data_IF_187376791389
#
_entry.id   IF_187376791389
#
_cell.length_a   1.000
_cell.length_b   1.000
_cell.length_c   1.000
_cell.angle_alpha   90.00
_cell.angle_beta   90.00
_cell.angle_gamma   90.00
#
_symmetry.space_group_name_H-M   'P 1'
#
loop_
_entity.id
_entity.type
_entity.pdbx_description
1 polymer ?
#
# COMPACT_ATOMS: atom_id res chain seq x y z
N UNK A 1 18.53 4.42 23.39
CA UNK A 1 17.76 4.72 22.42
C UNK A 1 16.60 4.20 22.20
N UNK A 2 15.24 5.44 22.30
CA UNK A 2 13.71 4.78 22.05
C UNK A 2 13.45 3.98 20.86
N UNK A 3 13.55 2.88 20.39
CA UNK A 3 13.05 1.90 19.33
C UNK A 3 11.84 2.65 19.00
N UNK A 4 11.43 3.67 18.49
CA UNK A 4 10.44 4.50 17.54
C UNK A 4 10.19 3.62 16.29
N UNK A 5 9.04 2.34 16.83
CA UNK A 5 8.51 1.29 16.28
C UNK A 5 7.71 1.98 15.54
N UNK A 6 8.02 2.30 13.90
CA UNK A 6 7.04 2.82 12.63
C UNK A 6 5.62 1.82 13.29
N UNK A 7 4.69 3.26 12.80
CA UNK A 7 3.05 2.84 13.01
C UNK A 7 2.94 1.43 11.82
N UNK A 8 1.89 0.61 12.36
CA UNK A 8 1.83 -0.51 11.53
C UNK A 8 1.09 -0.27 10.21
N UNK A 9 0.36 1.04 10.00
CA UNK A 9 -0.10 2.11 8.99
C UNK A 9 0.89 2.29 8.08
N UNK A 10 2.33 2.32 7.75
CA UNK A 10 3.66 2.38 7.41
C UNK A 10 3.73 0.79 6.88
N UNK A 11 4.04 -0.04 7.37
CA UNK A 11 3.74 -1.18 6.75
C UNK A 11 3.28 -1.85 6.20
N UNK A 12 1.28 -1.36 6.35
CA UNK A 12 0.73 -1.75 5.33
C UNK A 12 0.63 -1.18 4.21
N UNK A 13 1.00 0.42 4.26
CA UNK A 13 1.33 0.83 2.92
C UNK A 13 2.30 0.13 2.03
N UNK A 14 3.33 -0.29 2.69
CA UNK A 14 4.71 -0.29 1.83
C UNK A 14 4.00 -1.62 1.33
N UNK A 15 3.40 -2.88 2.15
CA UNK A 15 3.21 -3.77 1.45
C UNK A 15 1.98 -3.68 0.08
N UNK A 16 0.81 -2.87 0.49
CA UNK A 16 0.01 -2.44 -0.70
C UNK A 16 0.74 -1.90 -1.59
N UNK A 17 1.66 -1.13 -1.79
CA UNK A 17 1.99 -0.58 -2.69
C UNK A 17 3.05 -1.80 -3.52
N UNK A 18 3.90 -2.60 -2.53
CA UNK A 18 4.89 -3.80 -3.79
C UNK A 18 3.78 -4.07 -4.27
N UNK A 19 2.38 -4.44 -3.94
CA UNK A 19 1.18 -5.63 -4.63
C UNK A 19 0.97 -4.79 -5.66
N UNK A 20 0.71 -3.40 -5.34
CA UNK A 20 0.12 -2.68 -6.91
C UNK A 20 1.32 -3.12 -8.15
N UNK A 21 2.30 -2.05 -7.46
CA UNK A 21 3.56 -2.10 -8.02
C UNK A 21 3.86 -3.73 -8.89
N UNK A 22 4.30 -4.20 -8.28
CA UNK A 22 5.07 -5.92 -9.04
C UNK A 22 3.36 -6.51 -9.68
N UNK A 23 2.19 -6.39 -9.40
CA UNK A 23 1.20 -6.93 -10.42
C UNK A 23 0.52 -5.80 -11.67
N UNK A 24 0.95 -4.49 -11.71
CA UNK A 24 0.61 -3.87 -12.71
C UNK A 24 1.90 -4.14 -13.72
N UNK A 25 2.98 -4.24 -13.15
CA UNK A 25 4.41 -4.56 -13.98
C UNK A 25 4.51 -6.33 -14.51
N UNK A 26 4.21 -6.92 -13.90
CA UNK A 26 3.66 -8.52 -14.78
C UNK A 26 3.19 -7.97 -15.61
N UNK A 27 1.65 -7.67 -15.13
CA UNK A 27 0.49 -7.65 -16.11
C UNK A 27 1.38 -6.69 -17.83
N UNK A 28 1.89 -5.38 -17.42
CA UNK A 28 2.29 -4.54 -18.64
C UNK A 28 3.34 -5.31 -19.46
N UNK A 29 4.45 -5.56 -18.56
CA UNK A 29 5.59 -6.66 -19.07
C UNK A 29 5.35 -7.85 -20.18
N UNK A 30 4.24 -8.63 -19.43
CA UNK A 30 3.90 -10.30 -19.60
C UNK A 30 2.97 -9.44 -21.32
N UNK A 31 2.19 -8.56 -21.15
CA UNK A 31 1.36 -8.00 -22.08
C UNK A 31 2.32 -7.53 -23.87
N UNK A 32 3.24 -6.82 -23.12
CA UNK A 32 4.41 -6.01 -24.25
C UNK A 32 5.33 -7.69 -24.80
N UNK A 33 5.64 -8.42 -24.00
CA UNK A 33 6.34 -9.50 -24.50
C UNK A 33 5.66 -10.31 -25.27
N UNK A 34 4.22 -10.75 -25.28
CA UNK A 34 3.26 -11.68 -25.62
C UNK A 34 3.70 -13.14 -24.95
N UNK A 35 4.09 -12.79 -23.71
CA UNK A 35 4.82 -13.97 -22.49
C UNK A 35 3.02 -14.82 -22.50
N UNK A 36 3.53 -16.39 -22.52
CA UNK A 36 2.68 -17.35 -21.96
C UNK A 36 1.56 -17.15 -21.08
N UNK A 37 2.47 -15.92 -19.77
CA UNK A 37 1.81 -16.00 -18.18
C UNK A 37 1.02 -14.39 -18.84
N UNK A 38 0.67 -13.93 -19.95
CA UNK A 38 0.04 -12.71 -20.09
C UNK A 38 -1.44 -13.29 -19.64
N UNK A 39 -1.90 -12.82 -19.02
CA UNK A 39 -3.46 -13.06 -18.22
C UNK A 39 -3.52 -11.84 -17.85
N UNK A 40 -5.30 -11.62 -17.70
CA UNK A 40 -5.99 -11.12 -17.23
C UNK A 40 -6.16 -10.89 -15.81
N UNK A 41 -5.68 -12.12 -15.12
CA UNK A 41 -5.95 -12.30 -13.36
C UNK A 41 -4.71 -11.52 -13.05
N UNK A 42 -4.25 -10.55 -13.55
CA UNK A 42 -3.22 -10.12 -13.08
C UNK A 42 -3.93 -8.82 -12.69
N UNK A 43 -4.71 -8.42 -13.64
CA UNK A 43 -5.79 -6.59 -12.97
C UNK A 43 -6.22 -7.07 -12.06
N UNK A 44 -6.54 -8.44 -11.09
CA UNK A 44 -7.38 -8.38 -10.06
C UNK A 44 -5.97 -8.27 -8.85
N UNK A 45 -5.38 -8.45 -8.90
CA UNK A 45 -4.26 -7.82 -7.67
C UNK A 45 -3.47 -6.60 -8.52
N UNK A 46 -3.96 -5.58 -9.44
CA UNK A 46 -3.66 -4.42 -9.39
C UNK A 46 -5.24 -4.24 -8.76
N UNK A 47 -6.31 -4.37 -9.29
CA UNK A 47 -7.57 -3.67 -8.31
C UNK A 47 -7.27 -4.02 -6.93
N UNK A 48 -7.10 -4.81 -6.47
CA UNK A 48 -6.83 -5.22 -5.15
C UNK A 48 -5.47 -4.64 -4.35
N UNK A 49 -4.47 -4.38 -5.27
CA UNK A 49 -3.43 -3.73 -4.68
C UNK A 49 -4.09 -2.15 -4.17
N UNK A 50 -4.35 -1.04 -5.00
CA UNK A 50 -4.84 -0.08 -5.35
C UNK A 50 -6.06 0.15 -4.09
N UNK A 51 -6.60 -0.84 -4.21
CA UNK A 51 -7.71 -0.36 -3.09
C UNK A 51 -7.17 -0.56 -1.56
N UNK A 52 -6.15 -1.44 -1.19
CA UNK A 52 -5.38 -1.67 -0.29
C UNK A 52 -4.50 -0.49 0.01
N UNK A 53 -3.84 0.27 -1.22
CA UNK A 53 -3.66 1.27 -0.84
C UNK A 53 -3.95 2.51 -0.21
N UNK A 54 -5.63 2.53 -0.95
CA UNK A 54 -5.99 3.85 -0.45
C UNK A 54 -6.80 3.62 1.13
N UNK A 55 -6.75 2.60 0.93
CA UNK A 55 -7.24 1.78 2.38
C UNK A 55 -5.42 2.31 3.74
N UNK A 56 -5.05 2.11 2.87
CA UNK A 56 -3.49 2.19 4.23
C UNK A 56 -3.27 3.77 4.34
N UNK A 57 -3.39 4.55 3.35
CA UNK A 57 -3.70 5.72 3.17
C UNK A 57 -4.26 6.66 3.99
N UNK A 58 -5.60 5.56 4.34
CA UNK A 58 -6.71 6.40 4.64
C UNK A 58 -6.28 6.22 6.57
N UNK A 59 -5.55 4.73 7.07
CA UNK A 59 -5.48 4.71 8.48
C UNK A 59 -4.48 5.67 8.34
N UNK A 60 -3.22 5.71 7.35
CA UNK A 60 -2.02 6.83 8.36
C UNK A 60 -2.83 8.02 8.37
N UNK A 61 -3.71 8.34 7.82
CA UNK A 61 -3.98 9.84 7.29
C UNK A 61 -4.81 9.58 9.26
N UNK A 62 -5.78 8.92 9.33
CA UNK A 62 -6.36 8.82 10.87
C UNK A 62 -5.31 8.46 12.43
N UNK A 63 -4.49 7.85 12.03
CA UNK A 63 -2.94 7.64 13.06
C UNK A 63 -2.74 9.15 13.32
N UNK A 64 -2.34 9.98 11.97
CA UNK A 64 -1.78 11.13 12.14
C UNK A 64 -2.90 12.40 13.26
N UNK A 65 -3.86 12.06 12.52
CA UNK A 65 -5.04 13.07 13.63
C UNK A 65 -4.77 12.68 14.62
N UNK A 66 -4.60 11.46 15.46
CA UNK A 66 -4.83 11.21 16.40
C UNK A 66 -3.88 11.58 17.42
N UNK A 67 -2.43 11.16 16.65
CA UNK A 67 -1.04 11.70 17.67
C UNK A 67 -1.47 13.23 17.50
N UNK A 68 -1.66 14.19 16.72
CA UNK A 68 -1.95 15.30 16.76
C UNK A 68 -2.98 15.78 18.12
N UNK A 69 -4.10 15.07 18.17
CA UNK A 69 -4.83 15.17 19.69
C UNK A 69 -4.35 15.08 20.40
N UNK A 70 -3.60 14.26 20.69
CA UNK A 70 -2.67 13.37 22.22
C UNK A 70 -1.39 14.95 22.21
N UNK A 71 -1.18 15.23 21.15
CA UNK A 71 0.26 16.07 21.52
C UNK A 71 -0.28 17.51 22.00
N UNK A 72 -1.89 17.54 21.55
CA UNK A 72 -2.29 18.99 22.23
C UNK A 72 -3.07 18.93 23.43
N UNK A 73 -3.56 17.80 23.73
CA UNK A 73 -4.21 17.38 25.09
C UNK A 73 -2.88 17.12 26.19
N UNK A 74 -1.45 16.88 25.91
CA UNK A 74 -0.61 17.08 26.74
C UNK A 74 0.24 18.61 26.93
N UNK A 75 -0.30 19.54 26.06
CA UNK A 75 0.23 20.92 26.24
C UNK A 75 -0.59 21.82 27.42
#
# INVERSE_FOLDING_TARGET
MSKQQMPWSFYSTLVSFAIFFVSINIFILTKILGHPLSSDLWLIGVVAGFVLLLYSIRMVRIHQKELIIQKEEVK
#
